data_IF_435286935015
#
_entry.id   IF_435286935015
#
_cell.length_a   1.000
_cell.length_b   1.000
_cell.length_c   1.000
_cell.angle_alpha   90.00
_cell.angle_beta   90.00
_cell.angle_gamma   90.00
#
_symmetry.space_group_name_H-M   'P 1'
#
loop_
_entity.id
_entity.type
_entity.pdbx_description
1 polymer ?
#
# COMPACT_ATOMS: atom_id res chain seq x y z
N UNK A 1 -18.31 58.45 17.44
CA UNK A 1 -17.54 57.26 18.29
C UNK A 1 -18.56 56.09 18.42
N UNK A 2 -18.30 55.55 17.72
CA UNK A 2 -19.71 54.36 17.70
C UNK A 2 -19.13 52.95 18.69
N UNK A 3 -20.51 52.86 19.19
CA UNK A 3 -20.31 51.67 20.03
C UNK A 3 -20.47 50.45 19.30
N UNK A 4 -19.67 50.00 19.54
CA UNK A 4 -19.66 48.00 18.91
C UNK A 4 -20.50 47.20 19.78
N UNK A 5 -21.12 46.41 18.99
CA UNK A 5 -22.38 46.19 19.73
C UNK A 5 -21.55 44.52 20.37
N UNK A 6 -21.85 44.51 21.52
CA UNK A 6 -21.18 42.91 21.96
C UNK A 6 -21.73 41.57 21.27
N UNK A 7 -23.02 41.76 20.75
CA UNK A 7 -23.32 40.72 19.94
C UNK A 7 -22.91 40.97 18.90
N UNK A 8 -22.17 41.66 17.77
CA UNK A 8 -21.29 42.22 16.86
C UNK A 8 -20.14 41.31 17.34
N UNK A 9 -19.34 41.33 18.22
CA UNK A 9 -18.21 40.78 18.65
C UNK A 9 -18.58 39.11 19.07
N UNK A 10 -19.61 38.71 19.94
CA UNK A 10 -19.71 37.27 19.76
C UNK A 10 -20.39 36.70 18.45
N UNK A 11 -21.03 37.72 17.24
CA UNK A 11 -21.06 36.81 16.00
C UNK A 11 -20.09 37.00 15.51
N UNK A 12 -18.92 37.73 15.26
CA UNK A 12 -17.72 37.55 14.57
C UNK A 12 -16.84 36.37 14.91
N UNK A 13 -16.76 36.43 16.63
CA UNK A 13 -15.92 35.15 16.79
C UNK A 13 -16.27 33.86 16.62
N UNK A 14 -17.90 33.67 17.17
CA UNK A 14 -18.80 32.64 16.53
C UNK A 14 -18.01 32.19 15.02
N UNK A 15 -18.32 33.21 13.98
CA UNK A 15 -17.83 33.14 13.01
C UNK A 15 -16.69 32.86 12.21
N UNK A 16 -15.29 33.49 12.89
CA UNK A 16 -14.28 32.82 13.09
C UNK A 16 -13.93 31.43 13.59
N UNK A 17 -14.55 31.15 14.59
CA UNK A 17 -15.00 29.55 15.50
C UNK A 17 -15.05 28.65 14.29
N UNK A 18 -16.17 28.91 13.78
CA UNK A 18 -16.00 28.12 12.65
C UNK A 18 -15.38 28.09 11.27
N UNK A 19 -15.08 28.81 10.87
CA UNK A 19 -13.96 28.96 9.81
C UNK A 19 -12.92 28.38 9.92
N UNK A 20 -11.94 28.60 11.20
CA UNK A 20 -11.02 28.18 11.35
C UNK A 20 -11.21 26.62 11.96
N UNK A 21 -12.43 26.43 12.29
CA UNK A 21 -12.62 24.42 12.01
C UNK A 21 -12.97 23.99 11.22
N UNK A 22 -12.22 24.16 10.19
CA UNK A 22 -11.97 23.85 8.76
C UNK A 22 -11.03 22.74 8.72
N UNK A 23 -11.00 22.25 10.01
CA UNK A 23 -9.55 20.71 9.67
C UNK A 23 -9.88 20.50 8.27
N UNK A 24 -8.53 20.50 7.15
CA UNK A 24 -8.37 20.10 6.23
C UNK A 24 -8.63 18.61 6.65
N UNK A 25 -9.84 17.73 5.76
CA UNK A 25 -9.45 16.02 6.06
C UNK A 25 -7.91 15.44 5.82
N UNK A 26 -7.36 15.64 7.00
CA UNK A 26 -6.17 15.01 7.29
C UNK A 26 -6.05 13.73 6.21
N UNK A 27 -5.55 14.05 4.74
CA UNK A 27 -5.14 12.68 4.08
C UNK A 27 -4.91 12.00 4.70
N UNK A 28 -5.05 10.68 5.61
CA UNK A 28 -4.52 9.98 6.41
C UNK A 28 -2.99 9.37 5.50
N UNK A 29 -2.06 9.49 5.86
CA UNK A 29 -0.82 9.23 4.73
C UNK A 29 -0.65 7.37 5.00
N UNK A 30 -1.14 6.87 4.05
CA UNK A 30 -0.86 5.75 4.00
C UNK A 30 0.26 4.87 4.68
N UNK A 31 -0.02 4.19 5.44
CA UNK A 31 0.58 3.13 6.44
C UNK A 31 1.80 2.91 5.54
N UNK A 32 3.23 2.72 6.03
CA UNK A 32 4.32 1.96 5.42
C UNK A 32 3.91 0.65 5.06
N UNK A 33 4.31 0.11 3.31
CA UNK A 33 4.44 -0.96 3.31
C UNK A 33 5.12 -1.58 4.18
N UNK A 34 5.02 -2.94 4.93
CA UNK A 34 5.81 -3.61 5.73
C UNK A 34 6.12 -4.99 4.66
N UNK A 35 7.20 -5.58 5.32
CA UNK A 35 7.82 -6.70 4.61
C UNK A 35 6.45 -8.23 4.80
N UNK A 36 6.14 -8.22 5.54
CA UNK A 36 4.96 -9.09 6.29
C UNK A 36 3.62 -8.82 5.76
N UNK A 37 3.03 -7.57 5.21
CA UNK A 37 1.95 -7.51 4.51
C UNK A 37 2.36 -7.74 3.29
N UNK A 38 3.49 -7.28 2.41
CA UNK A 38 3.86 -7.50 1.82
C UNK A 38 3.51 -9.25 1.09
N UNK A 39 4.60 -10.31 1.77
CA UNK A 39 4.69 -11.65 1.72
C UNK A 39 3.13 -12.01 2.29
N UNK A 40 2.57 -11.59 2.90
CA UNK A 40 1.33 -12.30 3.08
C UNK A 40 0.08 -11.68 1.98
N UNK A 41 0.30 -10.70 1.09
CA UNK A 41 -0.65 -10.18 0.22
C UNK A 41 -0.42 -11.49 -0.98
N UNK A 42 1.23 -11.27 -1.34
CA UNK A 42 2.04 -12.54 -1.75
C UNK A 42 1.22 -13.74 -2.10
N UNK A 43 1.49 -14.65 -0.60
CA UNK A 43 0.99 -15.79 -0.39
C UNK A 43 -0.73 -16.02 -0.39
N UNK A 44 -1.31 -15.08 -0.59
CA UNK A 44 -2.94 -15.47 -0.37
C UNK A 44 -3.28 -15.44 -1.51
N UNK A 45 -2.55 -14.17 -2.75
CA UNK A 45 -3.05 -13.94 -3.99
C UNK A 45 -3.05 -15.45 -5.06
N UNK A 46 -2.74 -16.23 -4.43
CA UNK A 46 -1.98 -17.21 -5.80
C UNK A 46 -1.87 -18.70 -5.01
N UNK A 47 -2.43 -18.93 -3.61
CA UNK A 47 -1.61 -20.42 -2.17
C UNK A 47 -1.59 -21.74 -3.15
N UNK A 48 -1.90 -21.33 -4.62
CA UNK A 48 -1.85 -23.13 -5.43
C UNK A 48 0.04 -22.59 -5.71
N UNK A 49 -0.04 -21.69 -6.30
CA UNK A 49 1.42 -21.28 -7.11
C UNK A 49 2.28 -20.09 -6.21
N UNK A 50 2.23 -19.42 -5.32
CA UNK A 50 2.66 -18.56 -4.65
C UNK A 50 3.00 -19.03 -3.30
N UNK A 51 4.31 -19.17 -2.75
CA UNK A 51 4.88 -19.57 -1.62
C UNK A 51 6.15 -18.62 -1.24
N UNK A 52 5.82 -17.33 -0.59
CA UNK A 52 7.17 -16.85 -0.14
C UNK A 52 8.19 -17.43 0.60
N UNK A 53 9.26 -18.22 -0.05
CA UNK A 53 10.64 -19.18 0.67
C UNK A 53 11.53 -17.84 1.28
N UNK A 54 11.65 -16.65 0.47
CA UNK A 54 12.32 -15.67 1.22
C UNK A 54 12.08 -13.99 0.78
N UNK A 55 12.39 -13.16 1.24
CA UNK A 55 12.20 -12.00 1.44
C UNK A 55 13.52 -11.22 1.67
N UNK A 56 14.02 -10.99 0.32
CA UNK A 56 14.75 -10.45 0.02
C UNK A 56 15.39 -8.45 0.53
N UNK A 57 13.94 -8.15 0.44
CA UNK A 57 13.80 -6.07 1.03
C UNK A 57 13.16 -5.83 -0.08
N UNK A 58 12.87 -4.47 0.45
CA UNK A 58 12.02 -3.66 -0.45
C UNK A 58 13.17 -2.65 -1.09
N UNK A 59 13.50 -2.23 -2.76
CA UNK A 59 13.98 -1.77 -3.41
C UNK A 59 13.13 -0.08 -4.02
N UNK A 60 13.47 0.74 -3.86
CA UNK A 60 12.40 1.57 -4.36
C UNK A 60 12.85 1.70 -5.56
N UNK A 61 11.88 2.13 -6.36
CA UNK A 61 11.92 2.16 -7.87
C UNK A 61 12.39 4.37 -8.03
N UNK A 62 13.02 4.37 -9.14
CA UNK A 62 13.49 5.88 -9.32
C UNK A 62 12.48 6.79 -9.56
N UNK A 63 11.22 6.19 -9.74
CA UNK A 63 10.08 6.75 -10.40
C UNK A 63 8.68 6.22 -9.22
N UNK A 64 8.44 7.36 -8.97
CA UNK A 64 7.13 7.00 -7.87
C UNK A 64 7.29 6.90 -6.67
N UNK A 65 5.73 6.29 -6.23
CA UNK A 65 5.68 5.49 -5.16
C UNK A 65 5.13 4.23 -5.26
N UNK A 66 6.34 3.87 -5.87
CA UNK A 66 6.35 2.33 -6.16
C UNK A 66 7.82 1.65 -5.44
N UNK A 67 7.37 0.41 -4.93
CA UNK A 67 8.35 -0.52 -4.31
C UNK A 67 8.51 -1.42 -4.97
N UNK A 68 9.53 -1.74 -5.23
CA UNK A 68 10.21 -3.47 -5.18
C UNK A 68 10.59 -4.56 -4.90
N UNK A 69 9.99 -5.44 -4.24
CA UNK A 69 10.29 -6.33 -3.41
C UNK A 69 11.06 -7.33 -4.31
N UNK A 70 12.05 -8.37 -4.24
CA UNK A 70 12.64 -9.36 -4.63
C UNK A 70 12.17 -10.07 -3.57
N UNK A 71 11.76 -11.26 -3.98
CA UNK A 71 11.51 -12.73 -2.96
C UNK A 71 11.52 -13.76 -3.71
N UNK A 72 11.82 -14.82 -2.98
CA UNK A 72 12.21 -16.29 -3.30
C UNK A 72 11.10 -17.17 -3.54
N UNK A 73 10.29 -17.45 -4.30
CA UNK A 73 8.70 -17.94 -4.14
C UNK A 73 8.93 -19.33 -5.21
N UNK A 74 8.31 -20.59 -4.05
CA UNK A 74 8.24 -21.51 -4.21
C UNK A 74 7.02 -21.78 -5.00
N UNK A 75 6.60 -22.73 -5.93
CA UNK A 75 5.57 -23.05 -6.29
C UNK A 75 5.02 -24.37 -5.24
N UNK A 76 3.74 -24.34 -4.41
CA UNK A 76 3.57 -25.56 -3.52
C UNK A 76 2.83 -26.78 -4.48
N UNK A 77 2.40 -26.40 -5.60
CA UNK A 77 2.15 -27.60 -6.62
C UNK A 77 2.80 -28.16 -7.91
N UNK A 78 4.11 -27.70 -7.89
CA UNK A 78 5.63 -28.17 -8.79
C UNK A 78 6.34 -29.36 -7.62
N UNK A 79 5.84 -30.90 -7.79
CA UNK A 79 6.84 -31.33 -7.56
C UNK A 79 8.32 -30.85 -7.75
N UNK A 80 9.04 -30.55 -8.71
CA UNK A 80 10.51 -30.14 -8.40
C UNK A 80 10.26 -29.21 -7.45
N UNK A 81 9.70 -28.44 -7.44
CA UNK A 81 9.64 -27.15 -6.55
C UNK A 81 10.95 -26.62 -6.63
N UNK A 82 11.12 -26.00 -7.50
CA UNK A 82 12.21 -25.28 -7.99
C UNK A 82 11.87 -23.41 -7.55
N UNK A 83 12.75 -23.36 -6.47
CA UNK A 83 12.41 -21.70 -6.30
C UNK A 83 12.58 -20.96 -7.16
N UNK A 84 12.12 -19.51 -7.23
CA UNK A 84 12.72 -18.82 -7.98
C UNK A 84 12.52 -17.30 -8.07
N UNK A 85 13.66 -16.62 -8.11
CA UNK A 85 13.19 -15.06 -7.94
C UNK A 85 12.07 -14.37 -8.67
N UNK A 86 11.44 -13.63 -7.50
CA UNK A 86 10.67 -12.56 -8.59
C UNK A 86 10.41 -11.25 -8.05
N UNK A 87 10.31 -10.31 -8.81
CA UNK A 87 9.92 -8.84 -8.49
C UNK A 87 9.05 -8.53 -8.29
N UNK A 88 8.47 -8.39 -7.40
CA UNK A 88 7.08 -7.73 -6.98
C UNK A 88 6.94 -6.89 -6.70
N UNK A 89 6.04 -5.76 -7.48
CA UNK A 89 5.76 -4.35 -7.37
C UNK A 89 4.53 -4.18 -6.87
N UNK A 90 4.75 -3.05 -6.07
CA UNK A 90 3.47 -2.93 -5.08
C UNK A 90 3.59 -1.45 -5.29
N UNK A 91 2.28 -0.70 -5.68
CA UNK A 91 1.86 0.57 -5.72
C UNK A 91 1.03 1.31 -5.08
N UNK A 92 1.23 2.28 -4.40
CA UNK A 92 0.27 3.43 -3.44
C UNK A 92 -0.69 4.02 -4.60
N UNK A 93 -1.72 3.91 -4.59
CA UNK A 93 -3.01 4.29 -5.36
C UNK A 93 -3.98 5.01 -4.66
N UNK A 94 -4.67 5.60 -5.11
CA UNK A 94 -5.84 6.61 -4.12
C UNK A 94 -6.86 5.98 -4.86
N UNK A 95 -7.72 5.41 -3.67
CA UNK A 95 -9.56 5.23 -3.73
C UNK A 95 -10.03 6.26 -4.28
N UNK A 96 -10.64 5.51 -5.00
CA UNK A 96 -11.87 7.07 -5.09
C UNK A 96 -12.63 7.34 -3.81
N UNK A 97 -12.77 7.21 -2.70
CA UNK A 97 -12.51 7.35 -1.86
C UNK A 97 -11.29 8.35 -1.19
N UNK A 98 -10.92 8.84 -1.59
CA UNK A 98 -9.70 9.53 -1.13
C UNK A 98 -8.76 9.02 -0.51
N UNK A 99 -8.63 7.49 -0.22
CA UNK A 99 -7.59 6.95 0.25
C UNK A 99 -6.66 6.39 0.03
N UNK A 100 -5.26 6.36 0.51
CA UNK A 100 -4.31 5.88 0.08
C UNK A 100 -3.90 4.44 0.33
N UNK A 101 -4.24 3.55 -0.57
CA UNK A 101 -3.65 2.27 -0.30
C UNK A 101 -2.45 1.64 -1.18
N UNK A 102 -1.76 0.80 -0.36
CA UNK A 102 -0.41 -0.60 -1.29
C UNK A 102 -1.48 -1.95 -1.99
N UNK A 103 -1.33 -1.81 -3.11
CA UNK A 103 -1.54 -2.07 -3.87
C UNK A 103 -0.40 -3.49 -4.72
N UNK A 104 -0.56 -4.88 -4.73
CA UNK A 104 0.31 -5.68 -5.43
C UNK A 104 -0.04 -5.41 -6.53
N UNK A 105 1.13 -4.75 -7.91
CA UNK A 105 0.67 -4.35 -8.95
C UNK A 105 1.13 -5.47 -10.02
N UNK A 106 2.54 -6.51 -9.57
CA UNK A 106 3.08 -7.62 -10.61
C UNK A 106 3.60 -7.87 -10.12
N UNK A 107 3.49 -9.24 -10.39
CA UNK A 107 5.05 -10.29 -9.94
C UNK A 107 5.74 -11.09 -11.13
N UNK A 108 7.08 -10.35 -11.42
CA UNK A 108 7.72 -10.75 -12.28
C UNK A 108 8.99 -11.56 -12.24
N UNK A 109 9.06 -13.18 -12.95
CA UNK A 109 10.60 -13.67 -12.50
C UNK A 109 11.45 -13.15 -13.53
N UNK A 110 12.80 -13.50 -13.32
CA UNK A 110 13.92 -13.16 -14.24
C UNK A 110 14.76 -14.74 -13.78
N UNK A 111 13.90 -15.37 -15.17
CA UNK A 111 14.40 -16.67 -15.22
C UNK A 111 16.15 -16.66 -16.55
N UNK A 112 17.16 -17.43 -15.97
CA UNK A 112 18.37 -16.98 -17.14
C UNK A 112 17.91 -17.12 -18.37
N UNK A 113 18.22 -15.94 -19.38
CA UNK A 113 17.81 -15.36 -19.91
C UNK A 113 16.98 -14.90 -20.76
N UNK A 114 15.79 -14.67 -19.94
CA UNK A 114 14.19 -14.20 -20.64
C UNK A 114 13.38 -13.79 -19.61
N UNK A 115 12.87 -12.95 -19.58
CA UNK A 115 11.67 -12.13 -18.31
C UNK A 115 10.48 -13.15 -18.86
N UNK A 116 9.95 -14.04 -18.26
CA UNK A 116 8.82 -14.74 -18.77
C UNK A 116 7.95 -14.76 -18.17
N UNK A 117 7.12 -13.59 -18.38
CA UNK A 117 5.88 -12.98 -18.14
C UNK A 117 4.76 -14.04 -18.03
N UNK A 118 3.81 -14.13 -16.76
CA UNK A 118 3.18 -15.43 -16.32
C UNK A 118 1.66 -14.71 -17.07
N UNK A 119 1.54 -13.61 -17.28
CA UNK A 119 0.26 -12.54 -16.97
C UNK A 119 0.46 -12.33 -15.90
N UNK A 120 1.22 -12.42 -15.20
CA UNK A 120 1.25 -11.58 -13.33
C UNK A 120 1.28 -10.17 -13.03
N UNK A 121 1.26 -9.32 -14.94
CA UNK A 121 2.08 -8.01 -14.67
C UNK A 121 0.81 -6.66 -14.82
N UNK A 122 -0.55 -7.20 -14.74
CA UNK A 122 -1.37 -6.38 -14.65
C UNK A 122 -2.37 -6.78 -13.59
N UNK A 123 -1.66 -6.99 -12.08
CA UNK A 123 -2.58 -6.93 -10.75
C UNK A 123 -2.92 -5.71 -9.90
N UNK A 124 -4.27 -6.07 -9.54
CA UNK A 124 -4.09 -4.98 -8.43
C UNK A 124 -5.31 -5.63 -7.52
N UNK A 125 -3.53 -6.06 -6.03
CA UNK A 125 -4.13 -7.02 -5.23
C UNK A 125 -4.25 -5.84 -4.34
N UNK A 126 -5.01 -5.41 -3.33
CA UNK A 126 -5.15 -4.75 -1.69
C UNK A 126 -4.36 -5.61 -1.19
N UNK A 127 -3.24 -4.08 -0.60
CA UNK A 127 -2.91 -5.06 0.68
C UNK A 127 -3.09 -4.94 1.66
N UNK A 128 -3.12 -6.12 2.32
CA UNK A 128 -4.19 -6.14 3.66
C UNK A 128 -2.94 -6.22 4.84
N UNK A 129 -3.02 -5.22 5.51
CA UNK A 129 -2.22 -4.55 7.04
C UNK A 129 -3.07 -6.45 8.05
N UNK A 130 -2.27 -7.07 7.97
CA UNK A 130 -2.52 -8.25 9.17
C UNK A 130 -2.69 -7.16 10.21
N UNK A 131 -3.83 -7.18 10.56
CA UNK A 131 -4.37 -5.84 11.96
C UNK A 131 -3.27 -6.06 13.19
N UNK A 132 -2.71 -5.06 13.31
CA UNK A 132 -1.72 -4.87 14.80
C UNK A 132 -2.52 -5.52 15.43
N UNK A 133 -1.85 -6.57 16.05
CA UNK A 133 -2.60 -7.29 17.61
C UNK A 133 -2.65 -6.02 18.39
N UNK A 134 -3.94 -5.19 18.61
CA UNK A 134 -4.40 -4.56 19.74
C UNK A 134 -4.91 -5.43 20.74
N UNK A 135 -3.42 -6.05 21.46
CA UNK A 135 -3.82 -6.36 22.91
C UNK A 135 -4.10 -5.54 23.46
N UNK A 136 -5.25 -5.73 23.95
CA UNK A 136 -5.88 -4.98 25.10
C UNK A 136 -5.80 -5.63 26.34
#
# INVERSE_FOLDING_TARGET
MGKISWHLLLLVAAIMGLVLSCGLPSGAAAPPLTAAAAQQTIDNWNPQYCKVAEFYGFYKSEAGPEQVAYVLMANPSDRAQKPAVYAARFQLLTSKDGQQRWFLTSLVTHGSGLTRRQGWDNLIIPVKEGGASSSR
#
